data_IF_533062129571
#
_entry.id   IF_533062129571
#
_cell.length_a   1.000
_cell.length_b   1.000
_cell.length_c   1.000
_cell.angle_alpha   90.00
_cell.angle_beta   90.00
_cell.angle_gamma   90.00
#
_symmetry.space_group_name_H-M   'P 1'
#
loop_
_entity.id
_entity.type
_entity.pdbx_description
1 polymer ?
#
# COMPACT_ATOMS: atom_id res chain seq x y z
N UNK A 1 7.64 -2.69 -12.18
CA UNK A 1 7.70 -1.96 -11.64
C UNK A 1 5.80 -1.57 -10.99
N UNK A 2 5.03 -0.81 -9.90
CA UNK A 2 4.28 -0.91 -9.70
C UNK A 2 3.31 -0.32 -10.22
N UNK A 3 2.02 -0.31 -10.20
CA UNK A 3 1.39 1.01 -10.88
C UNK A 3 1.25 1.66 -9.74
N UNK A 4 0.85 1.11 -8.39
CA UNK A 4 0.59 1.22 -7.17
C UNK A 4 1.17 2.83 -6.30
N UNK A 5 1.55 3.78 -6.29
CA UNK A 5 2.22 4.67 -6.20
C UNK A 5 2.36 5.94 -6.44
N UNK A 6 3.23 6.85 -6.01
CA UNK A 6 3.70 7.79 -6.51
C UNK A 6 4.67 7.97 -8.01
N UNK A 7 4.57 8.95 -9.03
CA UNK A 7 5.00 8.92 -10.57
C UNK A 7 6.63 9.52 -10.19
N UNK A 8 7.19 9.09 -9.42
CA UNK A 8 8.64 9.45 -8.75
C UNK A 8 9.32 8.61 -9.46
N UNK A 9 8.91 7.37 -9.19
CA UNK A 9 9.97 6.29 -10.13
C UNK A 9 9.67 5.90 -11.58
N UNK A 10 8.29 6.29 -12.27
CA UNK A 10 8.43 6.07 -13.63
C UNK A 10 8.59 7.46 -14.07
N UNK A 11 8.64 8.73 -13.33
CA UNK A 11 9.28 10.06 -14.01
C UNK A 11 10.82 9.42 -14.06
N UNK A 12 11.68 8.76 -12.99
CA UNK A 12 13.30 8.32 -12.99
C UNK A 12 13.77 7.71 -14.40
N UNK A 13 12.42 6.35 -14.37
CA UNK A 13 13.04 5.31 -15.36
C UNK A 13 12.90 6.10 -16.89
N UNK A 14 11.69 7.10 -17.08
CA UNK A 14 11.83 7.71 -18.16
C UNK A 14 12.87 8.43 -18.55
N UNK A 15 13.16 9.06 -17.56
CA UNK A 15 14.16 10.05 -17.57
C UNK A 15 15.53 9.44 -18.12
N UNK A 16 15.88 8.15 -17.54
CA UNK A 16 16.34 7.31 -17.99
C UNK A 16 16.75 6.82 -19.53
N UNK A 17 15.67 7.25 -19.87
CA UNK A 17 15.15 6.58 -21.54
C UNK A 17 14.58 5.71 -21.29
N UNK A 18 14.38 5.06 -20.78
CA UNK A 18 12.93 3.39 -20.91
C UNK A 18 11.84 3.51 -20.45
N UNK A 19 11.05 2.74 -20.81
CA UNK A 19 9.60 2.45 -20.80
C UNK A 19 8.93 1.52 -19.53
N UNK A 20 8.46 2.40 -18.82
CA UNK A 20 8.07 1.49 -17.95
C UNK A 20 6.95 0.46 -17.96
N UNK A 21 6.78 -0.61 -17.45
CA UNK A 21 6.37 -1.40 -17.75
C UNK A 21 5.59 -2.08 -15.88
N UNK A 22 4.40 -2.07 -15.81
CA UNK A 22 3.61 -2.34 -14.74
C UNK A 22 3.27 -3.60 -14.34
N UNK A 23 3.49 -3.96 -13.11
CA UNK A 23 2.95 -5.96 -12.30
C UNK A 23 2.41 -5.25 -11.72
N UNK A 24 1.64 -5.96 -11.48
CA UNK A 24 0.40 -6.12 -10.09
C UNK A 24 1.34 -6.31 -8.58
N UNK A 25 0.74 -6.20 -7.80
CA UNK A 25 0.81 -6.26 -6.32
C UNK A 25 0.88 -7.20 -5.56
N UNK A 26 1.57 -7.83 -4.44
CA UNK A 26 1.20 -8.51 -3.50
C UNK A 26 -0.05 -7.97 -2.80
N UNK A 27 -1.15 -8.78 -2.54
CA UNK A 27 -2.59 -8.28 -2.23
C UNK A 27 -2.16 -7.62 -0.51
N UNK A 28 -1.08 -8.22 0.18
CA UNK A 28 -0.95 -8.47 1.39
C UNK A 28 -0.10 -7.46 2.26
N UNK A 29 0.89 -6.74 1.36
CA UNK A 29 2.19 -6.11 1.43
C UNK A 29 2.40 -5.01 0.57
N UNK A 30 1.18 -5.02 -0.29
CA UNK A 30 1.25 -3.81 -1.65
C UNK A 30 2.23 -3.28 -2.20
N UNK A 31 3.71 -4.72 -1.79
CA UNK A 31 4.90 -4.37 -2.32
C UNK A 31 4.71 -5.20 -4.13
N UNK A 32 5.69 -5.00 -5.09
CA UNK A 32 5.79 -5.94 -6.05
C UNK A 32 5.43 -7.27 -6.11
N UNK A 33 4.76 -8.26 -6.56
CA UNK A 33 4.61 -9.38 -6.28
C UNK A 33 5.75 -9.99 -7.67
N UNK A 34 6.23 -11.27 -7.50
CA UNK A 34 7.41 -11.31 -7.71
C UNK A 34 6.99 -12.57 -9.28
N UNK A 35 5.73 -13.16 -8.97
CA UNK A 35 4.70 -13.48 -10.25
C UNK A 35 4.41 -12.93 -11.32
N UNK A 36 3.89 -11.88 -10.66
CA UNK A 36 3.22 -11.04 -11.53
C UNK A 36 4.46 -10.14 -12.61
N UNK A 37 5.63 -10.06 -12.30
CA UNK A 37 7.07 -9.39 -12.87
C UNK A 37 7.27 -10.30 -13.57
N UNK A 38 7.43 -11.67 -13.09
CA UNK A 38 7.64 -12.53 -14.29
C UNK A 38 6.49 -12.89 -15.58
N UNK A 39 5.63 -12.76 -15.43
CA UNK A 39 4.37 -12.69 -16.39
C UNK A 39 4.46 -11.84 -17.50
N UNK A 40 5.06 -10.74 -16.92
CA UNK A 40 4.65 -9.30 -18.00
C UNK A 40 5.90 -8.92 -18.62
N UNK A 41 7.04 -9.83 -17.92
CA UNK A 41 8.48 -9.62 -18.60
C UNK A 41 8.67 -10.13 -19.81
N UNK A 42 9.66 -9.51 -20.84
CA UNK A 42 10.07 -9.96 -22.01
C UNK A 42 11.61 -9.45 -22.35
N UNK A 43 11.74 -10.06 -23.56
CA UNK A 43 13.33 -9.70 -23.62
C UNK A 43 13.69 -8.51 -23.68
N UNK A 44 13.42 -7.78 -23.89
CA UNK A 44 13.31 -5.96 -23.86
C UNK A 44 13.31 -5.49 -21.99
N UNK A 45 13.01 -6.01 -21.26
CA UNK A 45 13.08 -6.17 -19.92
C UNK A 45 14.50 -6.01 -19.07
N UNK A 46 15.35 -4.65 -18.84
CA UNK A 46 16.49 -4.81 -18.36
C UNK A 46 16.63 -4.48 -17.00
N UNK A 47 15.76 -3.98 -16.09
CA UNK A 47 15.59 -4.09 -14.96
C UNK A 47 14.07 -4.19 -13.75
N UNK A 48 13.94 -4.92 -13.36
CA UNK A 48 13.01 -4.51 -12.32
C UNK A 48 12.99 -3.45 -11.09
N UNK A 49 12.40 -2.66 -10.88
CA UNK A 49 12.16 -1.49 -9.77
C UNK A 49 11.05 -2.08 -8.78
N UNK A 50 11.58 -2.80 -7.43
CA UNK A 50 11.06 -2.64 -5.87
C UNK A 50 10.93 -1.60 -5.40
N UNK A 51 9.49 -1.15 -5.06
CA UNK A 51 9.07 -0.23 -4.12
C UNK A 51 8.70 -0.66 -2.51
N UNK A 52 9.28 -0.75 -1.81
CA UNK A 52 8.44 -0.93 -0.24
C UNK A 52 7.43 0.14 -0.48
N UNK A 53 6.57 -0.73 0.92
CA UNK A 53 5.02 0.35 0.49
C UNK A 53 4.64 0.03 2.23
N UNK A 54 4.49 1.53 2.77
CA UNK A 54 3.62 1.60 3.81
C UNK A 54 4.79 1.18 4.76
N UNK A 55 5.34 0.81 4.97
CA UNK A 55 6.56 -0.05 5.71
C UNK A 55 6.86 -1.47 5.85
N UNK A 56 6.21 -1.80 4.89
CA UNK A 56 6.49 -3.52 4.63
C UNK A 56 7.53 -3.78 3.97
N UNK A 57 8.34 -4.90 4.01
CA UNK A 57 9.64 -5.25 2.88
C UNK A 57 8.85 -5.88 2.18
N UNK A 58 9.71 -5.67 0.65
CA UNK A 58 9.23 -6.52 -0.42
C UNK A 58 10.27 -7.49 -0.24
N UNK A 59 9.43 -8.93 -1.09
CA UNK A 59 10.47 -9.97 -1.09
C UNK A 59 11.69 -10.11 -2.19
N UNK A 60 13.02 -9.28 -1.59
CA UNK A 60 13.78 -8.90 -2.17
C UNK A 60 14.52 -10.10 -2.65
N UNK A 61 14.60 -11.25 -1.85
CA UNK A 61 15.21 -13.24 -1.90
C UNK A 61 14.59 -13.44 -3.35
N UNK A 62 13.21 -12.78 -3.50
CA UNK A 62 12.39 -13.72 -4.51
C UNK A 62 12.40 -12.96 -5.92
N UNK A 63 12.59 -11.62 -5.57
CA UNK A 63 13.14 -10.64 -6.78
C UNK A 63 14.61 -10.96 -7.49
N UNK A 64 15.37 -11.28 -6.42
CA UNK A 64 17.23 -11.19 -6.61
C UNK A 64 16.87 -12.71 -7.22
N UNK A 65 16.07 -13.55 -7.24
CA UNK A 65 16.44 -14.75 -7.27
C UNK A 65 15.94 -14.87 -9.09
N UNK A 66 14.51 -13.85 -9.13
CA UNK A 66 13.92 -13.99 -10.59
C UNK A 66 15.30 -12.84 -11.72
N UNK A 67 15.91 -11.81 -10.82
CA UNK A 67 16.92 -11.33 -11.26
C UNK A 67 17.96 -12.03 -11.87
N UNK A 68 18.40 -13.16 -11.21
CA UNK A 68 19.53 -13.66 -11.27
C UNK A 68 18.83 -14.91 -12.64
N UNK A 69 17.87 -15.48 -12.98
CA UNK A 69 17.44 -16.62 -13.62
C UNK A 69 17.11 -15.50 -15.18
N UNK A 70 16.96 -14.32 -15.10
CA UNK A 70 16.70 -13.62 -16.83
C UNK A 70 17.57 -12.40 -16.87
N UNK A 71 18.11 -12.69 -15.92
CA UNK A 71 19.50 -11.46 -16.28
C UNK A 71 19.29 -9.74 -16.11
N UNK A 72 18.16 -9.86 -15.23
CA UNK A 72 17.90 -8.59 -14.90
C UNK A 72 18.07 -7.34 -13.86
N UNK A 73 18.33 -6.77 -13.41
CA UNK A 73 18.47 -6.01 -12.92
C UNK A 73 17.57 -4.93 -11.97
N UNK A 74 18.03 -5.88 -10.23
CA UNK A 74 17.16 -5.35 -9.22
C UNK A 74 17.38 -3.95 -8.74
N UNK A 75 16.48 -3.11 -8.72
CA UNK A 75 16.70 -1.90 -7.97
C UNK A 75 15.61 -1.87 -7.01
N UNK A 76 16.06 -1.21 -5.69
CA UNK A 76 14.99 -1.49 -4.56
C UNK A 76 15.10 0.38 -4.16
N UNK A 77 13.60 0.71 -4.29
CA UNK A 77 13.17 2.10 -3.60
C UNK A 77 12.58 1.91 -2.27
N UNK A 78 12.66 3.01 -1.47
CA UNK A 78 11.89 3.10 -0.16
C UNK A 78 10.59 4.46 -0.36
N UNK A 79 9.64 4.40 0.28
CA UNK A 79 9.24 5.87 0.70
C UNK A 79 10.35 6.28 1.87
N UNK A 80 10.58 7.49 1.53
CA UNK A 80 11.10 8.57 2.89
C UNK A 80 10.58 8.50 3.82
N UNK A 81 11.61 8.05 4.82
CA UNK A 81 11.51 7.24 6.34
C UNK A 81 10.69 8.64 6.99
N UNK A 82 9.95 8.35 7.55
CA UNK A 82 9.68 9.13 8.82
C UNK A 82 10.37 8.65 10.31
N UNK A 83 11.39 9.65 10.64
CA UNK A 83 12.50 9.49 11.43
C UNK A 83 12.84 7.81 12.08
N UNK A 84 13.85 7.23 11.92
CA UNK A 84 14.16 5.98 12.06
C UNK A 84 13.93 6.17 14.08
N UNK A 85 13.78 6.21 14.82
CA UNK A 85 13.90 6.53 16.23
C UNK A 85 12.09 6.15 16.64
N UNK A 86 11.53 7.19 15.85
CA UNK A 86 9.98 6.68 16.01
C UNK A 86 9.26 5.36 15.86
N UNK A 87 9.85 4.37 15.20
CA UNK A 87 9.62 3.52 14.70
C UNK A 87 9.07 2.18 15.43
N UNK A 88 9.95 2.09 16.91
CA UNK A 88 8.94 1.64 17.73
C UNK A 88 7.74 1.67 18.30
N UNK A 89 7.64 3.28 18.76
CA UNK A 89 6.29 3.95 18.83
C UNK A 89 5.33 3.26 17.82
N UNK A 90 5.35 3.66 16.52
CA UNK A 90 4.54 3.31 15.86
C UNK A 90 4.07 2.06 15.51
N UNK A 91 5.34 0.90 16.15
CA UNK A 91 4.92 -0.45 15.62
C UNK A 91 3.69 -0.76 17.35
N UNK A 92 4.34 -0.08 18.57
CA UNK A 92 3.33 -0.23 19.51
C UNK A 92 1.59 0.43 19.24
N UNK A 93 1.96 1.68 18.63
CA UNK A 93 0.27 1.81 18.16
C UNK A 93 -0.23 1.16 17.70
N UNK A 94 0.62 0.49 16.22
CA UNK A 94 -0.04 -0.43 15.26
C UNK A 94 -0.51 -1.31 16.10
N UNK A 95 0.43 -2.32 17.45
CA UNK A 95 -0.50 -3.90 17.71
C UNK A 95 -1.31 -3.58 18.53
N UNK A 96 -1.57 -1.95 19.16
CA UNK A 96 -2.72 -1.42 20.17
C UNK A 96 -3.85 -1.49 18.91
N UNK A 97 -4.16 -1.02 18.09
CA UNK A 97 -5.04 -0.66 17.17
C UNK A 97 -5.47 -2.43 16.29
N UNK A 98 -4.60 -2.73 16.09
CA UNK A 98 -4.59 -4.77 15.27
C UNK A 98 -5.63 -5.18 15.98
N UNK A 99 -4.80 -4.81 17.51
CA UNK A 99 -5.65 -5.93 18.69
C UNK A 99 -7.26 -5.52 18.58
N UNK A 100 -7.52 -4.44 18.11
CA UNK A 100 -8.80 -3.74 18.48
C UNK A 100 -9.90 -3.68 17.99
N UNK A 101 -9.06 -3.19 16.66
CA UNK A 101 -10.16 -3.08 15.30
C UNK A 101 -11.05 -3.99 14.86
N UNK A 102 -12.05 -3.97 14.44
CA UNK A 102 -12.89 -5.18 13.97
C UNK A 102 -13.50 -4.48 12.78
N UNK A 103 -14.17 -3.08 12.64
CA UNK A 103 -14.24 -2.32 11.49
C UNK A 103 -13.66 -1.89 10.53
N UNK A 104 -12.50 -2.97 10.19
CA UNK A 104 -12.09 -2.80 9.15
C UNK A 104 -10.92 -4.13 9.13
N UNK A 105 -9.89 -4.52 7.88
CA UNK A 105 -9.37 -4.94 7.77
C UNK A 105 -7.81 -4.86 8.28
N UNK A 106 -7.05 -5.52 9.01
CA UNK A 106 -5.86 -4.96 9.59
C UNK A 106 -5.01 -5.18 8.54
N UNK A 107 -3.83 -4.40 8.23
CA UNK A 107 -2.78 -4.18 7.34
C UNK A 107 -2.00 -6.15 8.27
N UNK A 108 -1.62 -6.90 8.13
CA UNK A 108 -0.18 -7.96 7.81
C UNK A 108 0.78 -7.64 8.68
N UNK A 109 0.91 -7.90 10.01
CA UNK A 109 2.19 -7.93 10.24
C UNK A 109 3.36 -8.46 9.90
N UNK A 110 4.66 -8.38 10.40
CA UNK A 110 6.00 -9.12 9.89
C UNK A 110 7.29 -8.50 10.91
N UNK A 111 8.00 -9.20 10.86
CA UNK A 111 9.35 -8.84 11.15
C UNK A 111 9.96 -7.70 10.06
N UNK A 112 10.47 -6.32 10.60
CA UNK A 112 10.85 -5.49 9.96
C UNK A 112 9.47 -4.29 9.61
N UNK A 113 8.15 -4.93 9.82
CA UNK A 113 7.13 -3.90 9.15
C UNK A 113 7.43 -2.11 10.22
N UNK A 114 7.54 -1.33 9.26
CA UNK A 114 8.00 -0.11 9.89
C UNK A 114 7.19 0.95 10.58
N UNK A 115 6.23 0.61 9.69
CA UNK A 115 4.57 1.55 9.98
C UNK A 115 4.39 2.56 9.82
N UNK A 116 5.64 2.89 8.82
CA UNK A 116 4.89 4.34 8.00
C UNK A 116 4.10 5.08 7.84
N UNK A 117 2.90 3.73 7.62
CA UNK A 117 1.72 4.23 7.28
C UNK A 117 0.84 2.72 8.34
N UNK A 118 -0.60 3.09 8.59
CA UNK A 118 -1.17 2.05 9.05
C UNK A 118 -2.46 1.84 8.13
N UNK A 119 -2.09 1.01 7.34
CA UNK A 119 -3.14 0.85 5.88
C UNK A 119 -4.04 -0.01 6.40
N UNK A 120 -5.41 -0.05 6.05
CA UNK A 120 -6.62 -0.95 6.31
C UNK A 120 -6.73 -1.02 5.04
N UNK A 121 -8.05 -2.47 4.96
CA UNK A 121 -9.06 -2.53 3.80
C UNK A 121 -9.96 -2.20 4.53
N UNK A 122 -10.90 -1.01 4.26
CA UNK A 122 -12.47 -0.97 4.19
C UNK A 122 -13.21 -2.34 3.36
N UNK A 123 -14.22 -2.43 4.29
CA UNK A 123 -14.76 -3.91 3.95
C UNK A 123 -16.23 -2.89 3.03
N UNK A 124 -16.57 -3.65 2.24
CA UNK A 124 -17.82 -3.37 1.37
C UNK A 124 -17.48 -3.55 -0.40
N UNK A 125 -17.54 -2.60 -1.20
CA UNK A 125 -17.50 -3.60 -2.39
C UNK A 125 -16.33 -1.82 -2.90
N UNK A 126 -15.50 -1.88 -2.45
CA UNK A 126 -14.15 -0.87 -2.72
C UNK A 126 -15.26 0.61 -2.67
N UNK A 127 -15.24 1.52 -3.90
CA UNK A 127 -15.59 2.58 -4.22
C UNK A 127 -17.29 2.21 -4.79
N UNK A 128 -17.99 3.11 -3.76
CA UNK A 128 -17.85 4.42 -3.23
C UNK A 128 -17.93 4.08 -1.88
N UNK A 129 -18.23 2.90 -1.12
CA UNK A 129 -18.09 3.00 0.61
C UNK A 129 -16.51 3.12 1.27
N UNK A 130 -15.46 2.75 0.90
CA UNK A 130 -14.48 3.55 1.14
C UNK A 130 -13.96 4.86 1.30
N UNK A 131 -14.94 5.69 0.25
CA UNK A 131 -14.90 7.03 0.75
C UNK A 131 -15.85 7.41 1.44
N UNK A 132 -17.21 7.33 1.44
CA UNK A 132 -18.37 7.29 2.63
C UNK A 132 -17.81 7.16 3.95
N UNK A 133 -16.90 5.63 4.52
CA UNK A 133 -15.96 5.76 5.63
C UNK A 133 -14.90 6.57 6.29
N UNK A 134 -14.28 6.86 4.97
CA UNK A 134 -13.45 7.95 5.47
C UNK A 134 -13.81 9.09 5.62
N UNK A 135 -14.84 9.71 4.94
CA UNK A 135 -15.29 10.95 5.09
C UNK A 135 -16.42 11.23 6.39
N UNK A 136 -16.70 9.78 7.27
CA UNK A 136 -17.28 9.47 8.57
C UNK A 136 -16.04 9.76 9.56
N UNK A 137 -15.11 8.88 8.95
CA UNK A 137 -14.09 9.38 10.39
C UNK A 137 -13.55 10.19 10.56
N UNK A 138 -13.42 10.81 9.23
CA UNK A 138 -12.72 12.85 9.34
C UNK A 138 -13.97 12.95 9.96
N UNK A 139 -15.14 13.45 10.19
CA UNK A 139 -15.95 13.75 11.06
C UNK A 139 -16.07 13.50 12.23
N UNK A 140 -15.42 12.57 12.71
CA UNK A 140 -15.09 12.33 13.73
C UNK A 140 -13.90 12.41 14.47
N UNK A 141 -13.40 13.14 13.95
CA UNK A 141 -11.99 13.51 14.23
C UNK A 141 -10.69 12.62 14.04
N UNK A 142 -10.69 11.70 12.85
CA UNK A 142 -9.83 10.59 12.77
C UNK A 142 -9.18 11.32 11.45
N UNK A 143 -7.68 11.57 11.33
CA UNK A 143 -7.14 12.10 10.45
C UNK A 143 -6.57 10.85 9.41
N UNK A 144 -7.55 10.05 8.43
CA UNK A 144 -7.25 9.32 7.56
C UNK A 144 -6.90 9.77 6.26
N UNK A 145 -5.98 9.02 5.54
CA UNK A 145 -6.21 9.31 3.98
C UNK A 145 -6.49 8.08 3.21
N UNK A 146 -6.50 8.53 1.86
CA UNK A 146 -6.37 7.41 1.06
C UNK A 146 -4.77 7.40 0.43
N UNK A 147 -4.27 6.12 0.64
CA UNK A 147 -2.65 6.42 0.33
C UNK A 147 -2.54 6.21 -1.41
N UNK A 148 -3.09 6.01 -1.85
CA UNK A 148 -3.10 5.96 -3.72
C UNK A 148 -4.82 6.51 -4.17
N UNK A 149 -4.72 7.32 -4.33
CA UNK A 149 -6.00 7.29 -4.70
C UNK A 149 -6.34 6.83 -6.32
N UNK A 150 -5.37 7.15 -7.53
CA UNK A 150 -5.70 6.65 -9.13
C UNK A 150 -4.50 5.80 -8.99
N UNK A 151 -4.25 4.77 -9.29
CA UNK A 151 -2.86 3.76 -10.19
C UNK A 151 -2.25 4.54 -11.34
N UNK A 152 -1.32 4.20 -11.42
CA UNK A 152 -0.24 5.17 -12.52
C UNK A 152 -1.13 4.99 -13.80
N UNK A 153 -1.29 3.58 -13.90
CA UNK A 153 -1.56 2.55 -14.95
C UNK A 153 -3.20 3.11 -15.27
N UNK A 154 -3.80 3.76 -14.88
CA UNK A 154 -4.92 4.87 -14.96
C UNK A 154 -4.99 6.45 -14.87
N UNK A 155 -3.83 7.14 -14.66
CA UNK A 155 -3.64 7.97 -14.93
C UNK A 155 -3.27 8.54 -16.34
N UNK A 156 -3.43 9.68 -16.71
CA UNK A 156 -3.48 10.11 -18.17
C UNK A 156 -1.98 10.42 -18.95
N UNK A 157 -0.96 10.67 -17.91
CA UNK A 157 0.78 10.49 -18.13
C UNK A 157 1.11 8.99 -18.30
N UNK A 158 0.46 8.12 -17.45
CA UNK A 158 1.15 6.59 -17.62
C UNK A 158 0.05 5.63 -17.95
N UNK A 159 -1.07 5.98 -18.49
CA UNK A 159 -1.95 5.64 -19.05
C UNK A 159 -1.91 4.04 -19.45
N UNK A 160 -2.00 2.72 -19.13
CA UNK A 160 -1.69 1.75 -19.95
C UNK A 160 -3.28 0.91 -19.68
N UNK A 161 -3.60 -0.15 -20.76
CA UNK A 161 -4.47 -0.51 -20.62
C UNK A 161 -3.70 -2.18 -20.31
N UNK A 162 -3.78 -2.16 -19.07
CA UNK A 162 -3.35 -4.10 -18.71
C UNK A 162 -3.96 -3.86 -17.15
N UNK A 163 -4.49 -5.27 -17.06
CA UNK A 163 -5.18 -5.59 -15.83
C UNK A 163 -4.30 -6.09 -14.99
N UNK A 164 -4.32 -4.97 -13.84
CA UNK A 164 -3.54 -4.82 -12.56
C UNK A 164 -5.08 -4.91 -11.41
N UNK A 165 -5.12 -6.80 -11.22
CA UNK A 165 -6.69 -6.99 -10.31
C UNK A 165 -6.25 -6.16 -8.84
N UNK A 166 -5.10 -6.41 -8.19
CA UNK A 166 -4.69 -6.65 -6.89
C UNK A 166 -4.54 -4.61 -6.66
N UNK A 167 -4.06 -4.15 -7.71
CA UNK A 167 -3.49 -2.97 -7.55
C UNK A 167 -4.85 -2.05 -7.73
N UNK A 168 -6.26 -2.51 -8.49
CA UNK A 168 -7.08 -1.94 -8.67
C UNK A 168 -8.08 -2.17 -7.28
N UNK A 169 -7.95 -3.44 -6.72
CA UNK A 169 -8.67 -3.37 -5.18
C UNK A 169 -8.01 -2.82 -4.41
N UNK A 170 -6.38 -2.36 -4.08
CA UNK A 170 -6.03 -1.64 -3.44
C UNK A 170 -6.29 -0.55 -3.41
N UNK A 171 -6.45 0.71 -4.56
CA UNK A 171 -7.05 1.96 -4.80
C UNK A 171 -8.70 1.59 -4.51
N UNK A 172 -9.39 1.11 -4.51
CA UNK A 172 -10.50 1.12 -3.68
C UNK A 172 -10.91 0.64 -2.16
N UNK A 173 -9.98 -0.32 -2.04
CA UNK A 173 -10.58 -0.38 -0.50
C UNK A 173 -9.22 0.13 0.85
N UNK A 174 -8.32 0.54 0.18
CA UNK A 174 -7.26 0.88 1.47
C UNK A 174 -7.77 2.29 1.74
N UNK A 175 -7.34 2.62 3.38
CA UNK A 175 -7.72 3.33 4.02
C UNK A 175 -5.69 3.57 4.50
N UNK A 176 -5.39 4.47 5.13
CA UNK A 176 -4.30 4.74 5.93
C UNK A 176 -5.20 5.43 7.36
N UNK A 177 -4.68 5.36 8.11
CA UNK A 177 -4.93 4.97 9.34
C UNK A 177 -4.07 5.68 10.22
N UNK A 178 -4.24 7.26 10.74
CA UNK A 178 -2.96 7.49 12.18
C UNK A 178 -2.26 6.66 13.31
N UNK A 179 -1.45 6.59 12.51
CA UNK A 179 -0.25 5.62 13.43
C UNK A 179 1.15 6.12 14.14
N UNK A 180 1.05 7.83 14.23
CA UNK A 180 2.17 8.70 14.47
C UNK A 180 2.91 8.11 15.85
N UNK A 181 4.38 8.72 15.98
CA UNK A 181 4.85 8.38 17.71
C UNK A 181 4.28 9.34 18.47
N UNK A 182 3.73 10.54 18.08
CA UNK A 182 3.36 11.26 19.59
C UNK A 182 2.01 10.75 19.56
N UNK A 183 1.10 10.01 18.91
CA UNK A 183 -0.59 10.11 19.27
C UNK A 183 -0.71 9.10 20.60
N UNK A 184 -1.36 9.97 21.47
CA UNK A 184 -2.11 9.63 22.63
C UNK A 184 -2.93 8.73 22.71
N UNK A 185 -3.11 8.16 24.19
CA UNK A 185 -3.95 6.98 24.21
C UNK A 185 -5.47 6.58 23.65
N UNK A 186 -5.88 8.31 24.07
CA UNK A 186 -7.09 8.75 24.10
C UNK A 186 -7.04 9.04 22.31
N UNK A 187 -6.46 9.03 21.32
CA UNK A 187 -6.47 9.67 19.81
C UNK A 187 -6.50 8.13 19.37
N UNK A 188 -6.37 6.78 20.56
CA UNK A 188 -5.83 5.40 19.73
C UNK A 188 -7.18 5.35 19.97
N UNK A 189 -7.74 5.19 21.45
CA UNK A 189 -9.26 5.07 21.54
C UNK A 189 -10.35 5.17 20.63
N UNK A 190 -10.04 6.52 19.99
CA UNK A 190 -11.07 7.20 18.91
C UNK A 190 -11.24 6.56 17.32
N UNK A 191 -9.71 6.41 17.25
CA UNK A 191 -9.62 5.60 16.16
C UNK A 191 -10.35 4.52 16.40
N UNK A 192 -9.84 3.42 17.28
CA UNK A 192 -10.82 2.05 17.08
C UNK A 192 -12.52 2.30 17.28
N UNK A 193 -13.04 2.97 18.20
CA UNK A 193 -14.26 3.46 18.21
C UNK A 193 -14.79 3.69 17.35
N UNK A 194 -14.06 4.84 16.46
CA UNK A 194 -15.16 5.69 15.26
C UNK A 194 -14.91 4.36 14.08
N UNK A 195 -14.13 3.12 13.69
CA UNK A 195 -13.83 2.48 12.55
C UNK A 195 -14.95 1.35 13.35
N UNK A 196 -15.26 1.19 14.42
CA UNK A 196 -15.37 -0.35 14.74
C UNK A 196 -17.14 0.30 14.64
N UNK A 197 -17.38 1.33 15.24
CA UNK A 197 -18.38 1.31 15.07
C UNK A 197 -19.21 1.51 13.49
N UNK A 198 -18.59 1.98 12.59
CA UNK A 198 -18.70 2.18 11.18
C UNK A 198 -18.75 1.15 10.24
N UNK A 199 -17.88 -0.29 10.56
CA UNK A 199 -17.64 -1.84 10.03
C UNK A 199 -18.99 -2.18 10.46
N UNK A 200 -19.79 -2.31 11.37
CA UNK A 200 -20.75 -2.98 11.60
C UNK A 200 -22.09 -2.30 10.46
N UNK A 201 -21.96 -1.46 9.84
CA UNK A 201 -22.60 -0.94 8.65
C UNK A 201 -22.51 -1.30 7.45
N UNK A 202 -21.25 -1.83 6.93
CA UNK A 202 -20.62 -2.18 5.51
C UNK A 202 -20.59 -3.87 5.35
N UNK A 203 -21.45 -4.69 4.97
CA UNK A 203 -21.35 -5.65 4.62
C UNK A 203 -21.63 -5.59 3.49
N UNK A 204 -20.48 -6.92 2.95
CA UNK A 204 -20.78 -7.02 1.27
C UNK A 204 -21.88 -7.59 0.73
N UNK A 205 -22.59 -6.58 -0.21
CA UNK A 205 -23.72 -7.21 -0.66
C UNK A 205 -23.12 -8.39 -1.75
N UNK A 206 -24.11 -9.69 -1.00
CA UNK A 206 -23.60 -11.18 -1.70
C UNK A 206 -24.02 -10.76 -3.17
#
# INVERSE_FOLDING_TARGET
>A
MPAYGSTAVSDAVVSAGAIPVFADIDPMTYCLDVDAVDAVRTERTAAVVVVRRFGHQADMPGMHALGQRHALLVLEEGEPDATYDEAPRRRAHAAYLTARLNGVHTPVGGDGHSYQQYVVRVPGNGRPDRDAFARVLRAKGVDCRVPVKTPLHRTPTYWRDVELPETERAADETLALPVDAWLTRRELQRIVSACNALGGLLQPAF
#
